data_IF_283140761353
#
_entry.id   IF_283140761353
#
_cell.length_a   1.000
_cell.length_b   1.000
_cell.length_c   1.000
_cell.angle_alpha   90.00
_cell.angle_beta   90.00
_cell.angle_gamma   90.00
#
_symmetry.space_group_name_H-M   'P 1'
#
loop_
_entity.id
_entity.type
_entity.pdbx_description
1 polymer ?
#
# COMPACT_ATOMS: atom_id res chain seq x y z
N UNK A 1 20.09 -14.03 -16.65
CA UNK A 1 20.88 -12.64 -16.04
C UNK A 1 19.97 -11.24 -16.53
N UNK A 2 18.75 -10.90 -15.88
CA UNK A 2 18.02 -9.92 -15.84
C UNK A 2 18.52 -8.55 -16.00
N UNK A 3 18.15 -8.23 -17.82
CA UNK A 3 18.77 -7.02 -18.44
C UNK A 3 17.79 -5.56 -17.78
N UNK A 4 18.72 -5.48 -16.98
CA UNK A 4 18.24 -3.64 -16.12
C UNK A 4 18.13 -2.58 -16.48
N UNK A 5 18.39 -2.83 -18.20
CA UNK A 5 18.07 -1.53 -19.18
C UNK A 5 17.09 -1.95 -20.16
N UNK A 6 15.74 -2.53 -19.78
CA UNK A 6 14.61 -2.36 -20.74
C UNK A 6 13.89 -1.31 -20.01
N UNK A 7 13.45 -0.15 -21.18
CA UNK A 7 12.83 1.13 -20.95
C UNK A 7 11.72 0.70 -19.81
N UNK A 8 10.87 -0.39 -20.85
CA UNK A 8 9.67 -0.63 -19.87
C UNK A 8 9.21 -0.85 -18.55
N UNK A 9 10.58 -1.28 -18.33
CA UNK A 9 10.45 -1.82 -16.61
C UNK A 9 11.24 -0.24 -15.71
N UNK A 10 11.96 0.76 -16.54
CA UNK A 10 12.31 1.89 -15.74
C UNK A 10 11.00 2.95 -15.35
N UNK A 11 9.78 2.95 -16.75
CA UNK A 11 9.03 3.56 -17.07
C UNK A 11 8.10 2.92 -15.90
N UNK A 12 8.12 1.85 -15.90
CA UNK A 12 7.35 1.33 -14.71
C UNK A 12 7.68 1.37 -13.24
N UNK A 13 8.88 1.72 -12.90
CA UNK A 13 9.12 2.55 -11.69
C UNK A 13 9.05 3.68 -11.17
N UNK A 14 9.04 4.67 -12.64
CA UNK A 14 9.25 5.63 -12.43
C UNK A 14 7.63 6.00 -12.48
N UNK A 15 6.32 5.16 -13.08
CA UNK A 15 4.85 5.25 -12.43
C UNK A 15 4.51 5.04 -11.30
N UNK A 16 5.23 3.95 -10.61
CA UNK A 16 4.85 3.71 -9.15
C UNK A 16 6.08 4.86 -8.37
N UNK A 17 6.71 4.90 -8.48
CA UNK A 17 7.30 6.49 -7.82
C UNK A 17 6.22 7.59 -7.65
N UNK A 18 5.72 8.15 -9.13
CA UNK A 18 5.33 9.07 -9.16
C UNK A 18 3.96 8.61 -8.39
N UNK A 19 3.15 8.15 -8.65
CA UNK A 19 1.78 7.00 -7.97
C UNK A 19 1.57 7.89 -6.33
N UNK A 20 2.81 6.39 -6.27
CA UNK A 20 3.15 6.97 -4.55
C UNK A 20 3.41 8.21 -3.64
N UNK A 21 4.23 8.58 -4.36
CA UNK A 21 4.74 9.86 -3.88
C UNK A 21 3.22 10.84 -4.13
N UNK A 22 2.69 11.13 -5.20
CA UNK A 22 1.33 12.20 -5.35
C UNK A 22 1.06 11.81 -4.38
N UNK A 23 -0.05 10.74 -4.04
CA UNK A 23 -0.79 9.85 -3.21
C UNK A 23 -0.85 9.89 -2.00
N UNK A 24 0.71 9.83 -1.56
CA UNK A 24 1.27 9.38 0.03
C UNK A 24 1.17 11.24 0.63
N UNK A 25 1.76 12.10 -0.55
CA UNK A 25 1.21 13.70 -0.10
C UNK A 25 0.12 14.07 0.45
N UNK A 26 -0.71 13.60 -0.62
CA UNK A 26 -2.12 13.75 -0.63
C UNK A 26 -3.11 12.91 0.75
N UNK A 27 -2.47 12.08 1.02
CA UNK A 27 -2.92 11.49 2.50
C UNK A 27 -2.52 12.37 3.65
N UNK A 28 -1.28 12.60 3.82
CA UNK A 28 -0.42 13.58 4.63
C UNK A 28 -1.05 14.68 4.74
N UNK A 29 -1.72 15.52 3.64
CA UNK A 29 -2.63 16.28 3.78
C UNK A 29 -3.73 16.20 4.17
N UNK A 30 -4.62 15.05 4.03
CA UNK A 30 -5.30 14.64 4.84
C UNK A 30 -5.83 14.45 6.09
N UNK A 31 -4.21 14.94 6.96
CA UNK A 31 -4.22 14.13 8.17
C UNK A 31 -4.12 12.73 9.05
N UNK A 32 -3.48 11.94 7.79
CA UNK A 32 -3.10 10.73 8.03
C UNK A 32 -1.57 10.45 7.66
N UNK A 33 -0.74 10.36 8.58
CA UNK A 33 0.58 10.59 8.53
C UNK A 33 0.67 8.74 8.52
N UNK A 34 0.14 8.00 8.88
CA UNK A 34 0.23 6.47 8.89
C UNK A 34 0.32 6.09 7.29
N UNK A 35 -0.74 5.91 6.71
CA UNK A 35 -0.64 6.12 5.10
C UNK A 35 0.53 6.56 4.41
N UNK A 36 0.61 8.27 4.52
CA UNK A 36 1.81 8.78 4.00
C UNK A 36 3.04 8.18 3.99
N UNK A 37 3.59 8.18 5.28
CA UNK A 37 5.16 7.81 5.32
C UNK A 37 4.99 6.12 4.52
N UNK A 38 3.99 5.08 4.92
CA UNK A 38 4.07 3.92 4.02
C UNK A 38 4.11 4.29 2.45
N UNK A 39 3.03 5.26 1.86
CA UNK A 39 3.76 5.48 0.41
C UNK A 39 4.84 6.10 0.27
N UNK A 40 5.90 7.10 1.11
CA UNK A 40 7.03 7.50 0.73
C UNK A 40 8.20 6.03 0.75
N UNK A 41 7.94 5.69 1.54
CA UNK A 41 8.55 4.51 1.77
C UNK A 41 8.93 3.72 0.70
N UNK A 42 7.73 3.40 -0.42
CA UNK A 42 7.55 2.73 -1.65
C UNK A 42 8.41 3.69 -2.58
N UNK A 43 8.03 5.36 -2.58
CA UNK A 43 8.36 6.07 -3.59
C UNK A 43 9.80 6.30 -3.29
N UNK A 44 10.64 5.95 -1.70
CA UNK A 44 11.96 6.00 -1.39
C UNK A 44 12.67 4.79 -2.52
N UNK A 45 12.09 3.57 -2.46
CA UNK A 45 11.84 2.50 -2.65
C UNK A 45 12.63 2.63 -4.39
N UNK A 46 11.76 3.02 -4.79
CA UNK A 46 11.57 2.92 -6.38
C UNK A 46 12.21 3.85 -6.86
N UNK A 47 12.51 5.06 -6.58
CA UNK A 47 13.42 6.04 -6.44
C UNK A 47 14.89 5.28 -6.67
N UNK A 48 15.49 5.19 -5.76
CA UNK A 48 16.71 4.16 -5.25
C UNK A 48 16.62 3.05 -6.07
N UNK A 49 15.47 2.33 -6.74
CA UNK A 49 15.93 0.91 -7.97
C UNK A 49 15.98 2.01 -9.08
N UNK A 50 15.29 3.38 -9.75
CA UNK A 50 15.50 3.82 -10.78
C UNK A 50 17.07 4.40 -10.76
N UNK A 51 17.58 4.51 -9.51
CA UNK A 51 19.12 5.91 -9.23
C UNK A 51 20.34 4.34 -9.64
N UNK A 52 19.77 2.95 -9.21
CA UNK A 52 20.69 1.92 -9.54
C UNK A 52 20.68 1.46 -11.03
N UNK A 53 19.55 1.44 -11.70
CA UNK A 53 19.22 1.22 -13.23
C UNK A 53 20.01 2.05 -13.98
N UNK A 54 20.19 3.18 -13.46
CA UNK A 54 20.80 4.19 -14.22
C UNK A 54 22.16 4.61 -14.05
N UNK A 55 22.94 4.28 -12.44
CA UNK A 55 24.19 4.75 -12.40
C UNK A 55 24.79 3.51 -12.49
N UNK A 56 24.14 2.15 -12.25
CA UNK A 56 24.91 1.09 -11.63
C UNK A 56 25.26 1.05 -10.29
N UNK A 57 24.74 2.18 -9.50
CA UNK A 57 25.33 1.87 -8.19
C UNK A 57 24.81 1.16 -7.10
N UNK A 58 25.68 -0.01 -6.35
CA UNK A 58 25.48 -1.04 -5.36
C UNK A 58 24.68 -0.90 -4.45
N UNK A 59 24.90 0.86 -3.76
CA UNK A 59 24.48 1.01 -2.48
C UNK A 59 23.06 1.22 -2.49
N UNK A 60 22.21 1.89 -4.07
CA UNK A 60 21.40 2.81 -4.33
C UNK A 60 20.29 1.15 -4.44
N UNK A 61 20.98 -0.05 -5.13
CA UNK A 61 20.19 -1.27 -4.67
C UNK A 61 19.85 -2.61 -3.49
N UNK A 62 21.08 -1.97 -2.78
CA UNK A 62 20.42 -2.64 -1.35
C UNK A 62 19.62 -1.78 -1.00
N UNK A 63 19.47 -0.17 -0.71
CA UNK A 63 18.26 0.63 0.10
C UNK A 63 17.20 0.12 -0.86
N UNK A 64 17.02 0.24 -2.19
CA UNK A 64 15.87 -0.41 -2.93
C UNK A 64 15.73 -1.80 -2.22
N UNK A 65 16.41 -2.73 -2.19
CA UNK A 65 16.13 -4.19 -1.96
C UNK A 65 15.38 -4.17 -0.09
N UNK A 66 16.51 -3.11 0.91
CA UNK A 66 15.68 -2.95 2.02
C UNK A 66 14.28 -2.44 2.13
N UNK A 67 13.80 -1.23 1.42
CA UNK A 67 12.83 -1.07 1.77
C UNK A 67 11.53 -1.39 1.02
N UNK A 68 12.41 -2.53 -0.54
CA UNK A 68 10.82 -3.07 -0.68
C UNK A 68 10.75 -4.32 0.05
N UNK A 69 12.10 -5.00 1.13
CA UNK A 69 11.62 -5.95 1.89
C UNK A 69 10.96 -4.97 3.12
N UNK A 70 11.18 -4.24 3.66
CA UNK A 70 10.20 -3.41 4.50
C UNK A 70 9.02 -3.32 4.32
N UNK A 71 8.32 -2.50 2.78
CA UNK A 71 6.93 -2.86 2.51
C UNK A 71 6.57 -3.97 2.56
N UNK A 72 7.04 -5.04 1.72
CA UNK A 72 6.09 -6.32 1.46
C UNK A 72 6.08 -6.69 3.14
N UNK A 73 7.03 -7.01 3.94
CA UNK A 73 6.58 -7.78 4.98
C UNK A 73 5.75 -6.66 6.08
N UNK A 74 6.18 -5.17 6.04
CA UNK A 74 5.47 -4.75 7.52
C UNK A 74 4.98 -3.57 6.89
N UNK A 75 5.02 -2.78 5.69
CA UNK A 75 4.71 -1.03 5.44
C UNK A 75 3.53 -1.60 5.11
N UNK A 76 3.06 -2.11 3.89
CA UNK A 76 1.85 -2.50 3.43
C UNK A 76 0.98 -3.28 4.18
N UNK A 77 1.17 -3.95 4.63
CA UNK A 77 -0.07 -4.91 5.33
C UNK A 77 0.22 -4.16 6.71
N UNK A 78 0.99 -4.09 7.40
CA UNK A 78 0.96 -3.37 8.80
C UNK A 78 0.03 -1.81 8.87
N UNK A 79 1.62 -1.03 8.36
CA UNK A 79 1.47 0.31 8.41
C UNK A 79 0.16 0.85 7.72
N UNK A 80 0.11 0.24 6.10
CA UNK A 80 -1.01 0.65 5.75
C UNK A 80 -2.50 0.72 5.87
N UNK A 81 -2.47 -0.96 6.12
CA UNK A 81 -3.40 -1.47 7.15
C UNK A 81 -3.99 -0.49 8.46
N UNK A 82 -3.44 0.30 9.39
CA UNK A 82 -3.15 0.70 10.59
C UNK A 82 -3.50 2.14 10.03
N UNK A 83 -2.92 2.62 8.52
CA UNK A 83 -3.55 3.86 7.96
C UNK A 83 -5.10 4.07 7.94
N UNK A 84 -5.68 3.05 7.10
CA UNK A 84 -7.15 2.61 6.89
C UNK A 84 -7.82 2.39 8.11
N UNK A 85 -7.01 1.99 9.44
CA UNK A 85 -8.04 1.52 10.43
C UNK A 85 -8.70 3.23 10.75
N UNK A 86 -8.17 4.30 10.29
CA UNK A 86 -8.06 5.83 10.77
C UNK A 86 -9.88 5.87 10.09
N UNK A 87 -9.97 5.72 8.76
CA UNK A 87 -11.56 6.32 8.12
C UNK A 87 -12.20 4.60 8.79
N UNK A 88 -11.92 3.52 9.39
CA UNK A 88 -12.74 2.24 9.47
C UNK A 88 -12.82 2.73 11.05
N UNK A 89 -12.27 2.60 12.23
CA UNK A 89 -12.43 2.59 13.38
C UNK A 89 -12.17 3.79 14.07
N UNK A 90 -11.73 5.14 13.41
CA UNK A 90 -11.87 6.43 13.55
C UNK A 90 -10.36 6.73 14.40
N UNK A 91 -9.68 5.99 14.39
CA UNK A 91 -8.43 5.95 14.84
C UNK A 91 -7.52 6.82 14.38
N UNK A 92 -7.16 7.74 15.29
CA UNK A 92 -5.92 8.91 14.74
C UNK A 92 -4.76 8.41 15.27
N UNK A 93 -3.88 8.03 14.27
CA UNK A 93 -2.60 7.63 14.48
C UNK A 93 -1.72 8.90 15.27
N UNK A 94 -1.32 8.96 16.47
CA UNK A 94 -0.17 10.08 16.69
C UNK A 94 1.38 9.93 16.02
N UNK A 95 2.24 10.97 15.97
CA UNK A 95 3.09 11.24 15.27
C UNK A 95 4.28 9.96 15.79
N UNK A 96 4.49 9.81 17.06
CA UNK A 96 4.67 9.14 18.00
C UNK A 96 4.48 7.53 17.46
N UNK A 97 3.14 6.93 17.56
CA UNK A 97 3.09 5.71 16.76
C UNK A 97 3.15 5.24 15.98
N UNK A 98 3.19 6.62 14.95
CA UNK A 98 3.81 6.46 13.02
C UNK A 98 5.62 5.98 13.31
N UNK A 99 6.27 6.82 14.56
CA UNK A 99 7.53 6.45 14.16
C UNK A 99 8.16 5.29 15.15
N UNK A 100 7.10 4.98 16.13
CA UNK A 100 7.47 3.56 16.93
C UNK A 100 7.20 2.35 15.98
N UNK A 101 5.55 2.06 15.10
CA UNK A 101 5.44 1.38 14.31
C UNK A 101 6.59 1.37 12.82
N UNK A 102 7.08 1.87 12.57
CA UNK A 102 8.23 2.42 11.34
C UNK A 102 9.40 1.87 12.12
N UNK A 103 9.74 2.06 13.16
CA UNK A 103 11.22 1.87 14.04
C UNK A 103 11.01 0.16 14.22
N UNK A 104 9.65 -0.66 14.72
CA UNK A 104 9.27 -1.61 15.32
C UNK A 104 9.68 -2.63 13.50
N UNK A 105 8.90 -2.04 12.68
CA UNK A 105 8.78 -2.57 11.30
C UNK A 105 10.46 -2.77 10.67
N UNK A 106 11.13 -1.57 10.57
CA UNK A 106 12.78 -1.37 10.43
C UNK A 106 13.67 -2.44 11.22
N UNK A 107 13.57 -2.77 12.65
CA UNK A 107 13.88 -3.69 13.16
C UNK A 107 13.74 -5.46 12.82
N UNK A 108 12.37 -5.12 12.79
CA UNK A 108 11.77 -6.74 11.94
C UNK A 108 12.39 -6.64 10.86
N UNK A 109 12.80 -5.93 9.71
CA UNK A 109 13.47 -6.18 8.54
C UNK A 109 14.24 -6.53 8.57
N UNK A 110 15.34 -5.00 9.64
CA UNK A 110 16.71 -5.97 9.58
C UNK A 110 17.20 -7.30 10.03
N UNK A 111 15.64 -8.23 11.22
CA UNK A 111 16.11 -9.06 11.26
C UNK A 111 15.66 -10.29 10.51
N UNK A 112 15.04 -9.87 9.51
CA UNK A 112 14.23 -10.88 8.28
C UNK A 112 15.90 -11.07 7.71
N UNK A 113 16.78 -9.72 7.58
CA UNK A 113 17.28 -9.83 6.54
C UNK A 113 18.83 -10.32 6.87
N UNK A 114 18.74 -10.54 8.63
CA UNK A 114 20.33 -11.37 8.74
C UNK A 114 20.30 -12.25 9.52
N UNK A 115 18.99 -13.32 9.09
CA UNK A 115 18.79 -14.25 9.73
C UNK A 115 18.83 -15.56 8.62
N UNK A 116 19.91 -16.34 8.21
CA UNK A 116 20.36 -16.93 7.15
C UNK A 116 18.92 -18.25 6.74
N UNK A 117 18.48 -18.41 8.19
CA UNK A 117 17.49 -19.29 8.33
C UNK A 117 16.13 -18.96 7.81
N UNK A 118 15.88 -17.46 7.41
CA UNK A 118 14.62 -17.06 7.12
C UNK A 118 14.13 -17.44 5.71
N UNK A 119 15.91 -17.15 4.94
CA UNK A 119 15.37 -17.52 3.46
C UNK A 119 14.45 -18.25 3.18
N UNK A 120 14.11 -19.40 3.49
CA UNK A 120 13.60 -20.89 3.44
C UNK A 120 12.05 -20.49 3.45
N UNK A 121 12.02 -19.64 4.70
CA UNK A 121 10.30 -18.98 5.52
C UNK A 121 9.85 -17.93 4.45
N UNK A 122 10.95 -17.11 4.41
CA UNK A 122 10.53 -15.24 3.91
C UNK A 122 9.53 -15.34 2.66
N UNK A 123 9.26 -16.08 1.63
CA UNK A 123 8.74 -16.07 0.79
C UNK A 123 7.30 -16.40 1.33
N UNK A 124 6.79 -17.35 1.97
CA UNK A 124 5.83 -17.78 2.80
C UNK A 124 5.48 -16.78 4.31
N UNK A 125 6.07 -15.88 4.53
CA UNK A 125 5.77 -14.74 5.27
C UNK A 125 5.26 -13.75 4.77
N UNK A 126 5.74 -13.66 3.15
CA UNK A 126 5.33 -11.87 2.91
C UNK A 126 3.44 -12.63 1.90
N UNK A 127 3.19 -14.02 1.30
CA UNK A 127 2.47 -13.99 0.94
C UNK A 127 1.15 -14.32 2.48
N UNK A 128 1.87 -14.72 3.52
CA UNK A 128 1.17 -14.47 4.54
C UNK A 128 0.36 -13.10 5.44
N UNK A 129 1.60 -12.11 5.38
CA UNK A 129 1.08 -11.55 5.46
C UNK A 129 0.34 -10.31 4.27
N UNK A 130 0.05 -10.53 2.90
CA UNK A 130 -0.44 -9.97 1.78
C UNK A 130 -2.31 -10.79 2.02
N UNK A 131 -1.51 -11.87 2.57
CA UNK A 131 -3.15 -12.79 2.72
C UNK A 131 -4.31 -12.28 3.81
N UNK A 132 -3.28 -12.02 5.16
CA UNK A 132 -4.03 -10.85 6.09
C UNK A 132 -4.40 -9.59 5.64
N UNK A 133 -3.64 -8.76 5.13
CA UNK A 133 -4.18 -7.54 4.40
C UNK A 133 -4.94 -7.62 3.44
N UNK A 134 -5.03 -8.81 2.41
CA UNK A 134 -6.24 -9.11 2.02
C UNK A 134 -7.38 -9.47 2.46
N UNK A 135 -8.01 -10.11 3.59
CA UNK A 135 -8.80 -10.14 4.06
C UNK A 135 -9.13 -9.14 4.92
N UNK A 136 -8.10 -8.52 5.72
CA UNK A 136 -8.77 -7.06 6.04
C UNK A 136 -9.08 -5.58 4.87
N UNK A 137 -8.66 -5.74 4.34
CA UNK A 137 -9.31 -5.46 2.78
C UNK A 137 -10.58 -5.38 2.28
N UNK A 138 -11.03 -7.05 2.35
CA UNK A 138 -12.27 -7.49 2.19
C UNK A 138 -13.62 -7.06 3.01
N UNK A 139 -13.39 -6.74 4.22
CA UNK A 139 -14.24 -6.28 5.28
C UNK A 139 -14.23 -4.70 4.98
N UNK A 140 -13.23 -3.72 4.16
CA UNK A 140 -12.79 -2.18 3.89
C UNK A 140 -14.03 -2.33 2.98
N UNK A 141 -13.97 -3.43 1.65
CA UNK A 141 -14.88 -3.06 0.58
C UNK A 141 -16.26 -3.95 0.88
N UNK A 142 -16.27 -4.68 2.03
CA UNK A 142 -17.74 -4.56 2.62
C UNK A 142 -18.11 -3.20 3.38
N UNK A 143 -17.82 -2.61 4.02
CA UNK A 143 -17.81 -1.35 4.29
C UNK A 143 -17.97 -0.66 3.34
N UNK A 144 -17.73 -0.83 2.22
CA UNK A 144 -17.61 0.78 1.34
C UNK A 144 -19.16 0.24 0.20
N UNK A 145 -19.16 -0.95 0.00
CA UNK A 145 -20.75 -1.58 -0.33
C UNK A 145 -21.67 -1.00 0.33
N UNK A 146 -21.75 -1.21 1.94
CA UNK A 146 -22.67 -0.55 2.98
C UNK A 146 -22.32 0.63 2.50
N UNK A 147 -21.82 1.45 2.09
CA UNK A 147 -21.51 3.01 2.31
C UNK A 147 -22.18 3.63 1.00
N UNK A 148 -23.12 1.98 0.12
CA UNK A 148 -23.59 2.65 -1.61
C UNK A 148 -22.34 2.94 -2.42
N UNK A 149 -21.00 3.08 -1.72
CA UNK A 149 -19.97 3.54 -2.97
C UNK A 149 -19.36 2.03 -3.54
N UNK A 150 -20.36 1.71 -4.66
CA UNK A 150 -20.07 0.78 -5.29
C UNK A 150 -18.80 0.48 -6.35
N UNK A 151 -18.75 1.79 -7.20
CA UNK A 151 -17.81 1.55 -8.12
C UNK A 151 -16.44 1.44 -7.35
N UNK A 152 -16.05 2.31 -6.39
CA UNK A 152 -14.82 2.53 -5.57
C UNK A 152 -14.67 1.01 -4.88
N UNK A 153 -15.74 0.15 -4.65
CA UNK A 153 -16.04 -1.18 -4.21
C UNK A 153 -15.07 -1.73 -5.17
N UNK A 154 -15.79 -1.87 -5.83
CA UNK A 154 -14.97 -3.11 -7.62
C UNK A 154 -13.61 -2.76 -7.81
N UNK A 155 -13.18 -1.44 -7.63
CA UNK A 155 -12.37 -0.87 -8.07
C UNK A 155 -11.18 -1.37 -7.08
N UNK A 156 -11.45 -1.46 -5.77
CA UNK A 156 -10.51 -1.81 -4.75
C UNK A 156 -10.66 -3.30 -4.70
N UNK A 157 -11.90 -4.45 -5.13
CA UNK A 157 -11.71 -5.23 -5.25
C UNK A 157 -10.83 -5.63 -6.21
N UNK A 158 -10.85 -5.17 -7.39
CA UNK A 158 -9.87 -5.59 -8.77
C UNK A 158 -8.37 -5.19 -8.11
N UNK A 159 -8.36 -4.26 -7.38
CA UNK A 159 -6.46 -4.14 -6.86
C UNK A 159 -6.48 -5.26 -6.28
N UNK A 160 -7.14 -5.72 -5.20
CA UNK A 160 -6.94 -6.90 -4.38
C UNK A 160 -6.49 -7.61 -4.92
N UNK A 161 -7.28 -8.27 -5.70
CA UNK A 161 -7.05 -9.50 -6.51
C UNK A 161 -5.74 -9.78 -7.26
N UNK A 162 -5.59 -8.31 -8.28
CA UNK A 162 -4.88 -8.41 -8.92
C UNK A 162 -2.94 -8.02 -7.93
N UNK A 163 -3.14 -7.60 -6.73
CA UNK A 163 -2.20 -8.00 -6.02
C UNK A 163 -1.83 -9.20 -5.19
N UNK A 164 -2.79 -9.81 -4.61
CA UNK A 164 -2.67 -11.06 -4.20
C UNK A 164 -2.01 -11.91 -5.41
N UNK A 165 -2.54 -12.13 -6.59
CA UNK A 165 -2.11 -12.76 -7.56
C UNK A 165 -0.59 -12.55 -8.04
N UNK A 166 0.01 -11.08 -8.36
CA UNK A 166 1.09 -10.61 -8.14
C UNK A 166 1.93 -11.00 -7.07
N UNK A 167 1.80 -11.11 -5.89
CA UNK A 167 2.36 -11.41 -4.38
C UNK A 167 2.54 -13.06 -4.62
N UNK A 168 1.57 -14.12 -4.95
CA UNK A 168 1.85 -14.98 -4.88
C UNK A 168 2.60 -15.29 -6.03
N UNK A 169 2.91 -15.04 -7.21
CA UNK A 169 3.86 -15.13 -8.34
C UNK A 169 4.80 -14.52 -8.09
N UNK A 170 5.44 -13.62 -7.52
CA UNK A 170 6.40 -12.37 -6.99
C UNK A 170 7.41 -14.04 -6.18
N UNK A 171 6.52 -14.37 -5.11
CA UNK A 171 7.40 -15.00 -3.59
C UNK A 171 7.40 -16.41 -3.71
N UNK A 172 6.41 -17.02 -4.61
CA UNK A 172 6.25 -18.02 -4.23
C UNK A 172 6.84 -19.20 -5.68
N UNK A 173 6.15 -18.51 -6.74
CA UNK A 173 6.73 -19.39 -8.20
C UNK A 173 7.69 -19.26 -8.73
N UNK A 174 8.24 -17.73 -8.32
CA UNK A 174 9.55 -18.02 -9.03
C UNK A 174 9.63 -18.04 -10.56
N UNK A 175 8.20 -17.01 -11.30
CA UNK A 175 8.10 -17.53 -12.94
C UNK A 175 9.10 -18.02 -13.61
N UNK A 176 10.23 -19.55 -14.33
CA UNK A 176 10.88 -19.67 -14.95
C UNK A 176 10.90 -19.37 -16.42
N UNK A 177 11.80 -18.40 -16.79
CA UNK A 177 12.17 -17.77 -18.03
C UNK A 177 11.21 -16.61 -18.28
N UNK A 178 11.77 -15.28 -18.28
CA UNK A 178 11.64 -13.90 -18.88
C UNK A 178 11.98 -14.22 -20.59
N UNK A 179 10.62 -14.55 -21.16
CA UNK A 179 10.43 -14.38 -22.80
C UNK A 179 11.61 -13.01 -22.85
N UNK A 180 13.01 -13.47 -23.09
CA UNK A 180 13.31 -12.11 -24.20
C UNK A 180 12.71 -10.98 -25.41
N UNK A 181 12.26 -10.00 -25.18
CA UNK A 181 11.22 -9.11 -25.75
C UNK A 181 10.29 -9.10 -25.38
N UNK A 182 9.46 -9.08 -24.89
CA UNK A 182 7.59 -8.72 -24.73
C UNK A 182 7.57 -7.14 -23.76
N UNK A 183 7.31 -6.39 -24.36
CA UNK A 183 6.54 -5.40 -23.82
C UNK A 183 5.93 -5.02 -22.60
N UNK A 184 5.29 -6.20 -22.11
CA UNK A 184 4.41 -6.64 -21.25
C UNK A 184 5.52 -7.89 -20.50
N UNK A 185 6.63 -7.78 -20.12
CA UNK A 185 7.34 -8.36 -19.17
C UNK A 185 6.49 -8.42 -17.62
N UNK A 186 6.57 -9.68 -16.67
CA UNK A 186 5.94 -9.79 -15.66
C UNK A 186 6.08 -8.75 -14.61
N UNK A 187 7.41 -8.53 -14.19
CA UNK A 187 7.99 -6.83 -13.73
C UNK A 187 7.11 -5.87 -13.68
N UNK A 188 6.79 -5.76 -15.17
CA UNK A 188 5.95 -4.14 -15.59
C UNK A 188 4.71 -4.61 -15.02
N UNK A 189 4.15 -5.55 -15.09
CA UNK A 189 2.65 -6.08 -14.67
C UNK A 189 2.66 -5.76 -13.34
N UNK A 190 3.82 -6.30 -12.64
CA UNK A 190 3.61 -6.19 -10.82
C UNK A 190 3.78 -4.72 -10.53
N UNK A 191 4.19 -4.15 -11.15
CA UNK A 191 4.70 -2.44 -10.81
C UNK A 191 3.29 -1.52 -11.36
N UNK A 192 2.70 -1.97 -12.34
CA UNK A 192 1.63 -1.49 -12.04
C UNK A 192 0.34 -1.75 -11.57
N UNK A 193 0.34 -2.92 -11.08
CA UNK A 193 -0.46 -3.63 -9.95
C UNK A 193 -0.28 -2.24 -8.81
N UNK A 194 1.31 -2.55 -8.33
CA UNK A 194 0.93 -1.88 -6.99
C UNK A 194 0.96 -0.13 -7.53
N UNK A 195 1.04 0.15 -8.33
CA UNK A 195 0.35 1.34 -9.11
C UNK A 195 -0.99 1.76 -8.66
N UNK A 196 -1.53 0.77 -9.48
CA UNK A 196 -3.08 1.32 -9.43
C UNK A 196 -3.39 0.36 -8.14
N UNK A 197 -2.90 -0.02 -7.29
CA UNK A 197 -3.44 -0.43 -5.84
C UNK A 197 -3.48 1.13 -5.03
N UNK A 198 -1.94 1.90 -4.84
CA UNK A 198 -2.23 3.03 -4.44
C UNK A 198 -3.08 3.78 -4.93
N UNK A 199 -3.38 4.04 -5.90
CA UNK A 199 -4.83 4.94 -6.40
C UNK A 199 -5.82 4.25 -6.21
N UNK A 200 -5.99 3.30 -6.42
CA UNK A 200 -7.57 2.54 -5.59
C UNK A 200 -8.10 3.07 -4.26
N UNK A 201 -7.06 2.38 -3.42
CA UNK A 201 -7.20 2.55 -1.85
C UNK A 201 -7.06 4.23 -1.76
N UNK A 202 -6.29 5.17 -2.32
CA UNK A 202 -6.54 6.77 -2.06
C UNK A 202 -7.78 6.68 -2.36
N UNK A 203 -8.79 6.50 -3.34
CA UNK A 203 -10.06 6.93 -3.86
C UNK A 203 -11.12 6.16 -2.59
N UNK A 204 -10.87 4.80 -2.50
CA UNK A 204 -11.53 3.90 -1.75
C UNK A 204 -11.93 4.80 -0.22
N UNK A 205 -10.44 5.18 0.19
CA UNK A 205 -10.41 5.52 1.52
C UNK A 205 -11.19 7.17 1.36
N UNK A 206 -11.27 8.09 0.26
CA UNK A 206 -11.85 9.50 -0.25
C UNK A 206 -13.44 9.09 0.08
N UNK A 207 -13.73 8.11 -0.59
CA UNK A 207 -15.01 7.72 -0.69
C UNK A 207 -15.54 7.68 0.85
N UNK A 208 -15.16 6.36 1.45
CA UNK A 208 -15.16 6.64 2.69
C UNK A 208 -15.50 6.99 3.52
N UNK A 209 -14.59 8.35 3.56
CA UNK A 209 -14.18 9.37 4.23
C UNK A 209 -15.60 10.64 4.36
N UNK A 210 -16.05 10.54 2.80
CA UNK A 210 -16.89 11.49 2.39
C UNK A 210 -18.47 10.97 2.91
N UNK A 211 -18.66 9.75 2.76
CA UNK A 211 -19.93 9.41 3.40
C UNK A 211 -20.33 9.52 5.18
N UNK A 212 -18.95 9.14 5.68
CA UNK A 212 -18.48 9.39 7.28
C UNK A 212 -18.87 10.92 7.53
N UNK A 213 -18.45 11.68 6.90
CA UNK A 213 -19.05 13.26 7.29
C UNK A 213 -20.32 13.99 7.13
N UNK A 214 -21.10 12.86 5.91
CA UNK A 214 -22.19 13.25 5.51
C UNK A 214 -23.61 12.52 6.84
N UNK A 215 -23.09 11.31 7.27
CA UNK A 215 -23.86 10.52 8.07
C UNK A 215 -23.25 11.70 9.48
N UNK A 216 -22.31 11.87 10.05
CA UNK A 216 -22.15 13.15 10.79
C UNK A 216 -23.14 14.06 10.96
N UNK A 217 -22.99 14.69 9.77
CA UNK A 217 -23.66 15.88 9.68
C UNK A 217 -25.46 15.97 9.87
N UNK A 218 -25.53 14.63 9.19
CA UNK A 218 -26.88 14.34 9.61
C UNK A 218 -27.40 14.45 11.06
N UNK A 219 -26.31 13.35 12.03
CA UNK A 219 -26.78 13.02 13.09
C UNK A 219 -26.74 14.58 13.63
N UNK A 220 -25.69 15.08 13.67
CA UNK A 220 -25.77 16.31 14.47
C UNK A 220 -26.50 17.73 14.35
N UNK A 221 -27.81 17.14 13.02
CA UNK A 221 -28.97 17.82 12.78
C UNK A 221 -29.78 17.62 13.58
N UNK A 222 -30.07 16.21 13.38
CA UNK A 222 -31.17 15.67 14.21
C UNK A 222 -30.72 15.88 15.83
N UNK A 223 -29.73 15.81 16.73
CA UNK A 223 -29.52 16.12 18.12
C UNK A 223 -30.05 16.96 18.12
N UNK A 224 -29.76 18.56 17.02
CA UNK A 224 -30.50 20.13 17.49
C UNK A 224 -31.82 20.02 17.19
N UNK A 225 -32.43 19.35 16.45
CA UNK A 225 -34.26 19.15 16.24
C UNK A 225 -34.56 18.97 17.31
N UNK A 226 -34.14 17.26 17.50
CA UNK A 226 -34.45 17.41 19.52
C UNK A 226 -34.37 18.11 20.51
N UNK A 227 -33.33 19.01 20.44
CA UNK A 227 -33.11 20.11 21.69
C UNK A 227 -34.31 21.02 21.49
N UNK A 228 -34.16 21.41 19.88
CA UNK A 228 -35.37 21.95 19.86
C UNK A 228 -36.90 21.96 20.40
N UNK A 229 -37.24 20.82 19.67
CA UNK A 229 -38.66 20.07 20.27
C UNK A 229 -38.83 19.82 21.66
N UNK A 230 -37.90 20.17 22.37
CA UNK A 230 -38.00 19.53 23.75
C UNK A 230 -37.94 20.81 24.75
N UNK A 231 -37.97 21.98 24.01
CA UNK A 231 -38.20 23.20 24.98
C UNK A 231 -39.93 23.83 24.68
N UNK A 232 -40.82 23.08 23.75
CA UNK A 232 -41.80 23.42 24.19
C UNK A 232 -42.79 22.09 25.09
#
# INVERSE_FOLDING_TARGET
MMDFRSPDIGLSFALLAWATGTYGLKFVRKRNPLLGVAWWVVTASSVNALVFMATGWSCASGVAHFLDTFTRGFGIPVIAAAGVMAVTHEYRPMAQQVVMLCGIAAVGTMALMTLEFVDIVLPYFYVAMWALLALYLAYFVVRLLRAGEAWHAMTTTLALVLSLIVAYVDDLYKMPGNAHGAVFSFPVLALLTWSYFAVAIYYAYCALERTRHVERAGAERLLRWHEFTSFE
#
